data_IF_526840924603
#
_entry.id   IF_526840924603
#
_cell.length_a   1.000
_cell.length_b   1.000
_cell.length_c   1.000
_cell.angle_alpha   90.00
_cell.angle_beta   90.00
_cell.angle_gamma   90.00
#
_symmetry.space_group_name_H-M   'P 1'
#
loop_
_entity.id
_entity.type
_entity.pdbx_description
1 polymer ?
#
# COMPACT_ATOMS: atom_id res chain seq x y z
N UNK A 1 27.11 -4.62 7.85
CA UNK A 1 26.22 -3.65 6.45
C UNK A 1 25.96 -4.20 5.01
N UNK A 2 24.84 -4.78 5.04
CA UNK A 2 25.14 -5.19 3.72
C UNK A 2 24.49 -4.44 3.09
N UNK A 3 25.25 -4.32 2.05
CA UNK A 3 25.67 -3.28 0.75
C UNK A 3 24.07 -3.15 -0.03
N UNK A 4 23.58 -2.07 0.24
CA UNK A 4 22.46 -2.00 -0.62
C UNK A 4 22.31 -1.86 -2.04
N UNK A 5 22.46 -3.13 -2.65
CA UNK A 5 21.78 -3.01 -4.25
C UNK A 5 20.72 -3.00 -4.47
N UNK A 6 20.78 -1.29 -4.77
CA UNK A 6 19.18 -0.88 -5.79
C UNK A 6 18.76 -1.79 -6.25
N UNK A 7 17.64 -1.89 -6.66
CA UNK A 7 16.61 -2.53 -7.24
C UNK A 7 16.52 -2.00 -8.79
N UNK A 8 17.24 -2.59 -9.76
CA UNK A 8 17.60 -1.99 -10.94
C UNK A 8 16.26 -0.88 -11.70
N UNK A 9 16.84 0.14 -11.70
CA UNK A 9 15.64 1.25 -12.68
C UNK A 9 15.09 0.04 -13.88
N UNK A 10 13.74 0.09 -13.38
CA UNK A 10 12.38 -0.57 -13.83
C UNK A 10 12.85 0.07 -15.69
N UNK A 11 12.81 -0.55 -16.39
CA UNK A 11 13.32 -0.26 -18.32
C UNK A 11 11.61 0.51 -18.12
N UNK A 12 11.50 1.15 -18.84
CA UNK A 12 9.81 1.86 -19.58
C UNK A 12 8.45 0.91 -19.84
N UNK A 13 9.40 -0.07 -19.85
CA UNK A 13 8.36 -0.75 -20.34
C UNK A 13 7.80 -1.71 -19.11
N UNK A 14 8.68 -1.92 -17.93
CA UNK A 14 8.56 -2.71 -16.55
C UNK A 14 7.88 -1.60 -15.65
N UNK A 15 7.75 -0.26 -16.19
CA UNK A 15 7.65 1.05 -15.40
C UNK A 15 5.92 0.72 -15.50
N UNK A 16 5.30 0.31 -17.30
CA UNK A 16 4.04 0.38 -17.07
C UNK A 16 3.18 -0.57 -17.02
N UNK A 17 4.00 -1.55 -16.98
CA UNK A 17 3.45 -3.17 -15.99
C UNK A 17 3.31 -3.35 -15.04
N UNK A 18 4.10 -2.44 -13.98
CA UNK A 18 4.05 -1.93 -12.36
C UNK A 18 2.98 -1.08 -12.36
N UNK A 19 1.96 -0.89 -13.23
CA UNK A 19 1.26 0.32 -13.22
C UNK A 19 -0.02 -0.13 -13.97
N UNK A 20 0.02 -1.47 -14.81
CA UNK A 20 -1.31 -2.23 -15.11
C UNK A 20 -2.12 -2.07 -14.21
N UNK A 21 -3.44 -1.10 -14.11
CA UNK A 21 -3.86 -1.47 -13.08
C UNK A 21 -5.91 -1.66 -14.15
N UNK A 22 -6.48 -2.84 -13.22
CA UNK A 22 -7.24 -3.37 -14.27
C UNK A 22 -8.69 -2.45 -14.72
N UNK A 23 -9.05 -2.23 -15.56
CA UNK A 23 -10.20 -1.69 -15.79
C UNK A 23 -9.50 0.28 -15.85
N UNK A 24 -8.19 0.14 -15.93
CA UNK A 24 -7.58 1.81 -16.09
C UNK A 24 -6.94 1.62 -17.58
N UNK A 25 -7.53 2.92 -18.38
CA UNK A 25 -7.37 3.30 -19.88
C UNK A 25 -6.60 4.21 -20.15
N UNK A 26 -5.36 4.41 -20.48
CA UNK A 26 -4.67 5.81 -20.79
C UNK A 26 -4.84 6.61 -22.05
N UNK A 27 -5.33 7.27 -22.24
CA UNK A 27 -5.78 7.99 -23.76
C UNK A 27 -4.35 8.77 -24.39
N UNK A 28 -3.63 9.16 -23.12
CA UNK A 28 -2.76 10.00 -23.99
C UNK A 28 -1.46 10.29 -22.52
N UNK A 29 -0.41 10.07 -22.94
CA UNK A 29 0.31 11.13 -21.72
C UNK A 29 0.94 12.24 -21.94
N UNK A 30 0.36 12.89 -22.62
CA UNK A 30 0.53 14.40 -22.64
C UNK A 30 -0.12 14.94 -21.79
N UNK A 31 -0.12 16.13 -20.74
CA UNK A 31 -0.65 16.52 -19.91
C UNK A 31 0.00 18.21 -20.03
N UNK A 32 -1.31 19.22 -19.62
CA UNK A 32 -1.14 20.40 -19.27
C UNK A 32 -0.34 20.88 -17.55
N UNK A 33 -0.22 20.20 -16.96
CA UNK A 33 0.23 20.35 -15.63
C UNK A 33 1.43 19.94 -15.64
N UNK A 34 2.40 20.20 -14.78
CA UNK A 34 3.89 19.41 -14.77
C UNK A 34 4.17 19.33 -13.70
N UNK A 35 3.50 18.50 -12.62
CA UNK A 35 3.62 18.58 -11.40
C UNK A 35 4.66 17.95 -10.69
N UNK A 36 5.96 18.15 -9.59
CA UNK A 36 6.82 18.04 -9.91
C UNK A 36 7.17 16.45 -8.82
N UNK A 37 5.56 15.70 -8.24
CA UNK A 37 5.60 14.69 -7.93
C UNK A 37 5.21 13.63 -8.87
N UNK A 38 4.83 13.82 -9.99
CA UNK A 38 4.32 13.18 -11.09
C UNK A 38 5.17 11.83 -11.11
N UNK A 39 3.89 10.53 -10.45
CA UNK A 39 4.74 9.58 -10.53
C UNK A 39 4.97 8.74 -12.12
N UNK A 40 3.90 9.22 -12.48
CA UNK A 40 3.58 8.93 -14.73
C UNK A 40 4.20 9.81 -14.84
N UNK A 41 5.37 10.31 -14.94
CA UNK A 41 5.55 11.69 -15.87
C UNK A 41 5.57 11.64 -17.62
N UNK A 42 5.01 12.49 -18.35
CA UNK A 42 4.73 12.38 -19.90
C UNK A 42 6.44 12.26 -20.25
N UNK A 43 7.15 12.41 -20.04
CA UNK A 43 9.09 11.99 -20.40
C UNK A 43 8.98 10.49 -20.39
N UNK A 44 8.24 9.73 -19.69
CA UNK A 44 8.72 8.09 -19.29
C UNK A 44 8.08 7.15 -20.10
N UNK A 45 7.20 8.04 -21.32
CA UNK A 45 6.24 7.45 -22.31
C UNK A 45 6.28 7.90 -23.42
N UNK A 46 5.43 7.14 -24.46
CA UNK A 46 5.46 7.83 -25.82
C UNK A 46 4.29 8.89 -25.76
N UNK A 47 4.83 9.79 -26.60
CA UNK A 47 4.05 11.17 -26.71
C UNK A 47 2.68 10.82 -27.91
N UNK A 48 3.15 9.77 -28.65
CA UNK A 48 1.63 9.43 -29.36
C UNK A 48 0.48 9.10 -28.56
N UNK A 49 -0.55 9.51 -29.05
CA UNK A 49 -1.90 8.79 -27.78
C UNK A 49 -1.77 7.25 -28.31
N UNK A 50 -2.64 6.83 -27.60
CA UNK A 50 -2.63 5.30 -27.35
C UNK A 50 -3.09 4.69 -28.52
N UNK A 51 -3.52 3.81 -29.34
CA UNK A 51 -4.37 3.33 -30.26
C UNK A 51 -5.60 2.80 -30.01
N UNK A 52 -6.19 3.05 -30.87
CA UNK A 52 -7.72 3.23 -30.25
C UNK A 52 -8.23 1.48 -30.06
N UNK A 53 -7.62 0.57 -30.77
CA UNK A 53 -8.08 -0.61 -30.61
C UNK A 53 -7.36 -1.28 -29.79
N UNK A 54 -6.46 -0.89 -28.96
CA UNK A 54 -5.54 -1.10 -27.57
C UNK A 54 -6.82 -0.78 -26.13
N UNK A 55 -7.25 0.37 -26.56
CA UNK A 55 -7.86 0.72 -25.68
C UNK A 55 -9.67 0.08 -25.51
N UNK A 56 -9.89 -0.31 -26.79
CA UNK A 56 -11.11 -1.22 -26.97
C UNK A 56 -10.78 -2.57 -26.90
N UNK A 57 -9.49 -3.60 -26.91
CA UNK A 57 -8.84 -4.19 -26.07
C UNK A 57 -9.28 -4.42 -24.79
N UNK A 58 -8.81 -3.41 -23.93
CA UNK A 58 -8.53 -3.30 -22.93
C UNK A 58 -10.08 -3.10 -22.01
N UNK A 59 -11.08 -2.13 -23.12
CA UNK A 59 -12.65 -2.07 -22.49
C UNK A 59 -13.29 -3.81 -22.64
N UNK A 60 -12.81 -4.77 -23.88
CA UNK A 60 -13.50 -5.90 -23.98
C UNK A 60 -12.51 -7.05 -22.43
N UNK A 61 -11.71 -7.31 -22.16
CA UNK A 61 -10.48 -7.63 -21.41
C UNK A 61 -11.12 -7.75 -19.77
N UNK A 62 -11.79 -6.15 -19.62
CA UNK A 62 -12.06 -6.07 -18.37
C UNK A 62 -14.00 -6.46 -18.27
N UNK A 63 -14.32 -6.40 -19.00
CA UNK A 63 -15.31 -7.07 -19.44
C UNK A 63 -15.73 -8.43 -19.46
N UNK A 64 -14.92 -8.66 -19.75
CA UNK A 64 -14.77 -10.66 -20.01
C UNK A 64 -14.52 -11.27 -18.59
N UNK A 65 -13.83 -10.25 -17.75
CA UNK A 65 -13.36 -10.77 -16.36
C UNK A 65 -14.38 -10.32 -15.42
N UNK A 66 -15.44 -9.68 -15.94
CA UNK A 66 -16.81 -8.95 -15.21
C UNK A 66 -15.88 -7.97 -14.37
N UNK A 67 -15.81 -7.11 -14.96
CA UNK A 67 -15.14 -5.77 -14.27
C UNK A 67 -16.18 -5.09 -14.48
N UNK A 68 -16.62 -3.72 -13.84
CA UNK A 68 -17.54 -2.73 -13.47
C UNK A 68 -17.24 -1.75 -13.70
N UNK A 69 -15.59 -1.30 -13.80
CA UNK A 69 -15.36 0.26 -13.78
C UNK A 69 -14.33 0.14 -15.05
N UNK A 70 -14.81 1.32 -16.05
CA UNK A 70 -13.37 1.45 -16.45
C UNK A 70 -13.22 3.46 -15.99
N UNK A 71 -12.19 3.47 -15.47
CA UNK A 71 -10.97 4.16 -15.89
C UNK A 71 -10.30 4.96 -16.28
N UNK A 72 -10.86 6.00 -17.05
CA UNK A 72 -10.39 6.51 -17.84
C UNK A 72 -9.10 7.98 -17.12
N UNK A 73 -7.62 7.89 -18.06
CA UNK A 73 -6.67 8.28 -17.29
C UNK A 73 -5.43 8.66 -18.39
N UNK A 74 -4.47 8.59 -17.80
CA UNK A 74 -3.17 9.10 -18.95
C UNK A 74 -2.33 10.51 -18.47
N UNK A 75 -1.64 11.31 -18.79
CA UNK A 75 -1.60 12.73 -18.38
C UNK A 75 -2.52 13.23 -18.26
N UNK A 76 -3.44 14.47 -18.83
CA UNK A 76 -4.20 14.77 -18.80
C UNK A 76 -5.33 14.48 -20.27
N UNK A 77 -6.47 13.68 -19.99
CA UNK A 77 -7.82 13.37 -21.09
C UNK A 77 -7.74 14.07 -21.71
N UNK A 78 -8.90 15.17 -20.69
CA UNK A 78 -9.36 16.64 -21.31
C UNK A 78 -9.07 17.15 -22.22
N UNK A 79 -7.30 17.02 -22.24
CA UNK A 79 -6.60 17.40 -23.72
C UNK A 79 -7.45 17.33 -24.96
N UNK A 80 -7.88 15.83 -25.26
CA UNK A 80 -8.52 15.16 -26.18
C UNK A 80 -10.15 14.93 -26.18
N UNK A 81 -10.32 16.19 -26.13
CA UNK A 81 -12.22 16.46 -26.10
C UNK A 81 -12.94 15.61 -26.61
N UNK A 82 -12.74 15.61 -27.97
CA UNK A 82 -13.82 14.57 -28.49
C UNK A 82 -13.65 13.17 -28.63
N UNK A 83 -11.84 12.86 -28.40
CA UNK A 83 -11.97 11.37 -28.39
C UNK A 83 -12.39 10.48 -26.87
N UNK A 84 -12.46 11.54 -26.01
CA UNK A 84 -12.67 11.38 -24.75
C UNK A 84 -14.33 11.61 -24.36
N UNK A 85 -14.99 11.74 -25.42
CA UNK A 85 -16.29 11.55 -25.46
C UNK A 85 -16.73 10.35 -25.98
N UNK A 86 -15.81 10.07 -27.20
CA UNK A 86 -16.38 8.76 -27.93
C UNK A 86 -15.98 7.75 -26.94
N UNK A 87 -15.02 7.89 -26.33
CA UNK A 87 -14.20 6.48 -25.41
C UNK A 87 -15.38 6.09 -24.61
N UNK A 88 -15.75 7.39 -23.90
CA UNK A 88 -17.01 7.47 -22.50
C UNK A 88 -18.21 6.35 -23.29
N UNK A 89 -18.59 7.05 -24.47
CA UNK A 89 -19.86 6.10 -25.60
C UNK A 89 -19.81 4.52 -25.34
N UNK A 90 -18.17 4.65 -26.16
CA UNK A 90 -18.20 3.28 -26.69
C UNK A 90 -18.18 2.05 -25.49
N UNK A 91 -17.11 2.54 -24.52
CA UNK A 91 -17.64 2.14 -23.19
C UNK A 91 -18.77 1.24 -22.70
N UNK A 92 -19.76 2.65 -22.37
CA UNK A 92 -20.97 2.29 -22.03
C UNK A 92 -22.08 1.62 -22.99
N UNK A 93 -21.74 1.73 -24.28
CA UNK A 93 -22.14 1.11 -25.24
C UNK A 93 -22.05 -0.63 -25.19
N UNK A 94 -20.41 -0.56 -24.82
CA UNK A 94 -20.34 -2.03 -24.38
C UNK A 94 -20.30 -2.92 -23.28
N UNK A 95 -21.25 -2.09 -22.33
CA UNK A 95 -21.62 -2.83 -21.46
C UNK A 95 -21.13 -2.05 -20.22
N UNK A 96 -19.95 -1.55 -19.92
CA UNK A 96 -19.62 -0.89 -18.67
C UNK A 96 -20.29 0.03 -17.93
N UNK A 97 -20.37 -0.53 -16.81
CA UNK A 97 -21.48 0.13 -16.06
C UNK A 97 -21.12 1.41 -15.38
N UNK A 98 -19.74 1.63 -14.81
CA UNK A 98 -19.21 2.68 -14.26
C UNK A 98 -18.29 3.00 -15.18
N UNK A 99 -18.09 4.71 -15.44
CA UNK A 99 -16.93 4.93 -16.54
C UNK A 99 -16.43 6.14 -15.22
N UNK A 100 -15.25 6.18 -15.09
CA UNK A 100 -14.48 7.32 -14.13
C UNK A 100 -13.78 7.93 -14.78
N UNK A 101 -13.12 9.19 -14.84
CA UNK A 101 -12.63 9.86 -15.21
C UNK A 101 -11.19 10.74 -13.97
N UNK A 102 -10.16 10.03 -14.46
CA UNK A 102 -8.50 10.66 -13.32
C UNK A 102 -8.68 12.42 -14.90
N UNK A 103 -8.52 13.45 -13.28
CA UNK A 103 -8.54 14.39 -14.47
C UNK A 103 -7.86 15.76 -13.49
N UNK A 104 -7.36 16.32 -13.79
CA UNK A 104 -6.89 17.88 -12.95
C UNK A 104 -7.92 18.98 -12.69
N UNK A 105 -9.01 18.80 -13.83
CA UNK A 105 -10.03 19.40 -14.22
C UNK A 105 -10.20 20.79 -14.36
N UNK A 106 -9.07 21.47 -14.80
CA UNK A 106 -9.02 22.63 -15.47
C UNK A 106 -9.33 23.06 -17.02
N UNK A 107 -9.61 22.04 -17.64
CA UNK A 107 -10.09 22.03 -19.04
C UNK A 107 -11.54 22.23 -18.99
N UNK A 108 -11.99 21.28 -17.85
CA UNK A 108 -13.47 21.40 -17.95
C UNK A 108 -14.52 22.91 -17.94
N UNK A 109 -14.87 22.93 -19.15
CA UNK A 109 -16.52 23.51 -18.99
C UNK A 109 -17.62 23.37 -18.67
N UNK A 110 -18.83 24.04 -18.77
CA UNK A 110 -20.04 23.79 -17.88
C UNK A 110 -20.77 22.50 -19.21
N UNK A 111 -20.24 23.24 -20.45
CA UNK A 111 -20.69 22.46 -21.86
C UNK A 111 -20.23 21.06 -21.88
N UNK A 112 -18.43 21.16 -21.48
CA UNK A 112 -17.82 20.09 -21.59
C UNK A 112 -18.55 18.97 -20.73
N UNK A 113 -18.52 19.07 -19.23
CA UNK A 113 -19.09 18.35 -18.36
C UNK A 113 -20.38 17.82 -18.94
N UNK A 114 -21.21 18.89 -18.86
CA UNK A 114 -22.81 18.12 -19.55
C UNK A 114 -22.44 17.06 -20.51
N UNK A 115 -21.85 17.47 -21.79
CA UNK A 115 -21.12 16.21 -23.03
C UNK A 115 -20.82 15.45 -22.05
N UNK A 116 -20.07 15.33 -21.32
CA UNK A 116 -19.63 14.27 -21.00
C UNK A 116 -20.20 13.09 -19.75
N UNK A 117 -21.56 13.74 -19.11
CA UNK A 117 -22.58 13.41 -18.78
C UNK A 117 -23.36 12.78 -19.42
N UNK A 118 -24.06 13.09 -20.58
CA UNK A 118 -24.40 13.10 -21.57
C UNK A 118 -23.70 11.58 -22.49
N UNK A 119 -22.85 11.92 -22.55
CA UNK A 119 -22.05 10.34 -23.15
C UNK A 119 -21.64 9.24 -22.53
N UNK A 120 -22.33 9.66 -20.72
CA UNK A 120 -22.16 8.84 -19.76
C UNK A 120 -21.32 8.47 -18.66
N UNK A 121 -20.31 9.30 -18.43
CA UNK A 121 -19.38 9.67 -17.38
C UNK A 121 -20.68 9.24 -16.09
N UNK A 122 -19.95 8.22 -15.21
CA UNK A 122 -20.30 8.41 -13.86
C UNK A 122 -19.99 8.89 -12.45
N UNK A 123 -18.10 9.03 -12.78
CA UNK A 123 -17.62 9.87 -11.67
C UNK A 123 -16.10 10.60 -12.49
N UNK A 124 -15.83 11.40 -11.51
CA UNK A 124 -14.83 11.87 -11.60
C UNK A 124 -13.74 11.70 -10.35
N UNK A 125 -12.59 11.50 -10.37
CA UNK A 125 -11.21 11.82 -9.53
C UNK A 125 -10.92 12.62 -9.97
N UNK A 126 -10.95 13.53 -9.02
CA UNK A 126 -10.00 14.96 -9.43
C UNK A 126 -9.06 15.39 -8.42
N UNK A 127 -7.78 15.82 -8.93
CA UNK A 127 -6.65 15.64 -8.26
C UNK A 127 -6.95 17.68 -7.92
N UNK A 128 -7.76 17.85 -6.78
CA UNK A 128 -7.17 18.67 -5.88
C UNK A 128 -6.14 18.83 -4.65
N UNK A 129 -5.16 19.42 -5.12
CA UNK A 129 -3.82 19.15 -4.40
C UNK A 129 -3.81 19.65 -3.11
N UNK A 130 -4.53 21.04 -2.68
CA UNK A 130 -4.72 21.57 -1.58
C UNK A 130 -5.30 22.48 -1.92
N UNK A 131 -6.35 22.94 -0.64
CA UNK A 131 -7.33 23.86 -0.17
C UNK A 131 -6.47 25.79 -0.05
N UNK A 132 -5.22 25.51 -0.39
CA UNK A 132 -4.55 26.78 -0.16
C UNK A 132 -4.07 27.15 -1.69
N UNK A 133 -4.33 27.82 -2.01
CA UNK A 133 -4.36 27.82 -3.62
C UNK A 133 -2.47 27.91 -3.74
N UNK A 134 -2.27 28.77 -3.07
CA UNK A 134 -0.17 28.47 -3.44
C UNK A 134 0.02 27.34 -3.38
N UNK A 135 0.02 26.55 -2.71
CA UNK A 135 0.22 24.90 -2.13
C UNK A 135 -0.44 24.10 -3.58
N UNK A 136 -1.47 24.41 -3.88
CA UNK A 136 -2.52 23.39 -5.04
C UNK A 136 -1.34 24.00 -6.66
N UNK A 137 -1.01 24.99 -6.46
CA UNK A 137 -0.37 25.48 -8.25
C UNK A 137 0.89 25.45 -7.89
N UNK A 138 1.90 25.34 -6.81
CA UNK A 138 2.56 24.68 -6.48
C UNK A 138 2.69 23.12 -6.88
N UNK A 139 2.27 23.03 -6.72
CA UNK A 139 2.13 20.80 -6.11
C UNK A 139 1.73 21.19 -8.00
N UNK A 140 0.90 21.30 -8.69
CA UNK A 140 0.20 21.40 -10.34
C UNK A 140 1.59 21.74 -11.10
N UNK A 141 2.70 22.63 -10.75
CA UNK A 141 3.35 22.98 -11.23
C UNK A 141 3.02 24.01 -12.61
N UNK A 142 1.74 24.87 -12.23
CA UNK A 142 0.57 25.42 -12.98
C UNK A 142 0.51 26.62 -12.26
N UNK A 143 1.02 28.01 -12.51
CA UNK A 143 0.03 29.24 -12.03
C UNK A 143 -1.48 29.24 -12.29
N UNK A 144 -1.86 29.71 -11.23
CA UNK A 144 -3.59 29.80 -11.35
C UNK A 144 -4.49 28.52 -11.67
N UNK A 145 -3.88 27.06 -11.59
CA UNK A 145 -4.42 26.29 -11.56
C UNK A 145 -5.46 26.02 -10.70
N UNK A 146 -5.71 26.36 -9.71
CA UNK A 146 -6.38 26.06 -8.47
C UNK A 146 -8.08 26.74 -8.93
N UNK A 147 -7.52 27.95 -8.67
CA UNK A 147 -9.39 28.32 -9.53
C UNK A 147 -9.64 27.83 -10.62
N UNK A 148 -9.01 27.46 -11.88
CA UNK A 148 -9.73 26.52 -12.90
C UNK A 148 -10.17 24.98 -12.37
N UNK A 149 -8.78 24.69 -11.53
CA UNK A 149 -9.63 23.14 -11.10
C UNK A 149 -11.20 23.41 -10.29
N UNK A 150 -11.08 24.42 -9.78
CA UNK A 150 -12.67 24.36 -8.63
C UNK A 150 -13.77 24.82 -9.88
N UNK A 151 -13.63 25.61 -11.22
CA UNK A 151 -14.27 25.71 -11.51
C UNK A 151 -14.89 24.44 -12.47
N UNK A 152 -13.98 23.84 -12.76
CA UNK A 152 -13.80 22.38 -13.21
C UNK A 152 -15.15 21.34 -12.36
N UNK A 153 -14.79 21.73 -11.65
CA UNK A 153 -15.21 20.85 -9.56
C UNK A 153 -16.70 21.19 -9.72
N UNK A 154 -16.95 22.69 -10.20
CA UNK A 154 -18.45 23.52 -9.99
C UNK A 154 -19.11 22.46 -11.53
N UNK A 155 -18.41 22.56 -12.13
CA UNK A 155 -18.97 22.21 -13.63
C UNK A 155 -19.76 20.67 -13.74
N UNK A 156 -18.46 19.80 -13.29
CA UNK A 156 -18.84 18.07 -12.69
C UNK A 156 -20.32 18.10 -12.37
N UNK A 157 -19.91 18.41 -10.90
CA UNK A 157 -21.05 18.72 -9.92
C UNK A 157 -22.28 18.77 -10.31
N UNK A 158 -22.81 20.21 -11.04
CA UNK A 158 -23.77 20.86 -11.89
C UNK A 158 -24.48 19.81 -12.74
N UNK A 159 -23.64 19.06 -13.44
CA UNK A 159 -23.41 18.24 -14.37
C UNK A 159 -24.04 16.67 -13.80
N UNK A 160 -24.15 16.42 -12.25
CA UNK A 160 -24.44 15.24 -11.65
C UNK A 160 -23.72 14.18 -11.65
N UNK A 161 -22.33 14.66 -11.86
CA UNK A 161 -20.89 13.68 -12.17
C UNK A 161 -20.60 13.78 -10.74
N UNK A 162 -20.59 11.90 -10.07
CA UNK A 162 -19.86 12.25 -8.62
C UNK A 162 -18.41 12.50 -8.69
N UNK A 163 -18.12 13.22 -7.85
CA UNK A 163 -16.45 13.24 -7.83
C UNK A 163 -15.94 13.06 -6.35
N UNK A 164 -15.08 12.18 -6.62
CA UNK A 164 -13.75 12.08 -5.47
C UNK A 164 -12.54 12.64 -5.32
N UNK A 165 -12.77 13.64 -4.63
CA UNK A 165 -11.01 14.16 -4.31
C UNK A 165 -9.66 13.48 -4.31
N UNK A 166 -8.62 14.00 -4.93
CA UNK A 166 -6.89 13.31 -4.47
C UNK A 166 -6.02 14.30 -4.10
N UNK A 167 -6.15 14.50 -3.10
CA UNK A 167 -4.74 15.90 -2.47
C UNK A 167 -3.64 15.35 -2.73
N UNK A 168 -3.03 13.98 -3.25
CA UNK A 168 -1.67 13.60 -2.97
C UNK A 168 -1.30 14.58 -2.01
N UNK A 169 -0.67 13.85 -0.85
CA UNK A 169 -0.43 14.59 0.19
C UNK A 169 1.55 14.83 0.20
N UNK A 170 1.96 16.22 0.01
CA UNK A 170 2.99 16.24 0.23
C UNK A 170 3.99 16.89 1.32
N UNK A 171 4.93 16.91 1.68
CA UNK A 171 5.81 17.73 2.81
C UNK A 171 5.04 19.10 3.19
N UNK A 172 4.59 20.03 2.27
CA UNK A 172 4.06 21.19 2.30
C UNK A 172 2.33 21.27 2.49
N UNK A 173 1.62 19.83 2.43
CA UNK A 173 0.44 20.25 2.81
C UNK A 173 0.03 18.74 3.59
N UNK A 174 1.05 18.06 4.27
CA UNK A 174 1.06 16.70 5.08
C UNK A 174 0.00 16.76 6.52
N UNK A 175 0.23 18.22 6.75
CA UNK A 175 -1.14 18.23 7.88
C UNK A 175 -1.75 19.19 8.21
N UNK A 176 -1.95 19.24 6.62
CA UNK A 176 -3.29 20.65 6.44
C UNK A 176 -4.76 19.47 5.79
N UNK A 177 -4.57 17.72 6.10
CA UNK A 177 -5.42 17.13 5.53
C UNK A 177 -6.84 17.45 6.37
N UNK A 178 -7.11 17.74 7.69
CA UNK A 178 -8.05 18.27 8.54
C UNK A 178 -8.48 19.50 7.91
N UNK A 179 -7.90 20.75 7.50
CA UNK A 179 -8.53 22.27 6.90
C UNK A 179 -9.12 21.58 5.44
N UNK A 180 -8.11 20.67 4.87
CA UNK A 180 -8.56 20.23 3.29
C UNK A 180 -10.34 19.69 3.70
N UNK A 181 -10.36 19.39 4.37
CA UNK A 181 -11.89 18.24 4.55
C UNK A 181 -12.92 19.61 4.90
N UNK A 182 -12.42 20.64 5.88
CA UNK A 182 -13.24 21.22 6.62
C UNK A 182 -13.66 22.36 4.92
N UNK A 183 -12.72 22.66 4.40
CA UNK A 183 -12.88 23.36 2.95
C UNK A 183 -13.60 22.58 1.94
N UNK A 184 -13.63 21.21 1.88
CA UNK A 184 -14.32 20.05 1.11
C UNK A 184 -15.69 20.53 1.12
N UNK A 185 -15.77 20.51 2.49
CA UNK A 185 -17.59 20.32 3.11
C UNK A 185 -18.26 21.69 2.55
N UNK A 186 -16.94 22.68 3.15
CA UNK A 186 -18.25 24.43 3.17
C UNK A 186 -17.89 24.52 1.57
N UNK A 187 -16.67 24.36 0.49
CA UNK A 187 -17.18 25.33 -0.80
C UNK A 187 -17.84 24.23 -2.22
N UNK A 188 -17.43 22.66 -1.08
CA UNK A 188 -17.60 21.98 -2.45
C UNK A 188 -18.89 20.72 -1.49
N UNK A 189 -19.95 21.14 -1.33
CA UNK A 189 -21.22 20.24 -0.28
C UNK A 189 -20.98 19.13 -0.94
N UNK A 190 -21.22 18.73 -2.26
CA UNK A 190 -21.86 17.73 -3.49
C UNK A 190 -20.48 16.57 -3.41
N UNK A 191 -19.26 17.07 -3.20
CA UNK A 191 -18.15 15.64 -2.86
C UNK A 191 -18.40 15.38 -1.55
N UNK A 192 -18.59 13.60 -1.83
CA UNK A 192 -18.74 12.55 -0.61
C UNK A 192 -17.81 11.91 -0.10
N UNK A 193 -16.48 11.85 -1.02
CA UNK A 193 -15.71 10.70 -0.81
C UNK A 193 -14.16 11.89 -1.54
N UNK A 194 -13.17 11.18 -0.11
CA UNK A 194 -11.76 11.95 -0.63
C UNK A 194 -11.25 10.81 -0.29
N UNK A 195 -9.69 10.51 -1.54
CA UNK A 195 -9.24 9.60 -1.30
C UNK A 195 -7.62 9.84 -1.42
N UNK A 196 -7.07 9.85 0.10
CA UNK A 196 -5.88 10.08 0.67
C UNK A 196 -4.90 9.19 0.23
N UNK A 197 -4.01 9.94 -1.41
CA UNK A 197 -2.77 9.28 -1.66
C UNK A 197 -1.89 10.66 -1.22
N UNK A 198 -0.35 9.93 -1.18
CA UNK A 198 0.90 10.89 -0.80
C UNK A 198 2.03 10.43 -2.08
N UNK A 199 2.84 11.56 -1.84
CA UNK A 199 3.47 11.69 -2.72
C UNK A 199 4.55 10.16 -2.44
N UNK A 200 5.02 9.46 -3.68
CA UNK A 200 5.73 8.45 -3.44
C UNK A 200 6.81 8.76 -4.55
N UNK A 201 8.08 8.14 -3.86
CA UNK A 201 9.20 8.12 -5.04
C UNK A 201 9.66 7.72 -6.32
N UNK A 202 8.60 7.78 -7.29
CA UNK A 202 8.12 7.41 -8.71
C UNK A 202 8.41 8.44 -9.61
N UNK A 203 8.87 8.16 -10.37
CA UNK A 203 8.96 9.28 -11.58
C UNK A 203 9.70 10.59 -11.49
N UNK A 204 8.92 11.67 -11.69
CA UNK A 204 9.77 13.25 -11.36
C UNK A 204 10.21 13.39 -9.60
N UNK A 205 9.00 12.54 -8.97
CA UNK A 205 9.18 12.30 -7.61
C UNK A 205 10.58 11.69 -6.89
N UNK A 206 11.27 11.53 -7.49
CA UNK A 206 12.67 10.78 -7.40
C UNK A 206 13.69 11.94 -7.57
N UNK A 207 13.16 12.68 -8.09
CA UNK A 207 14.09 14.19 -8.49
C UNK A 207 13.57 15.00 -7.21
N UNK A 208 12.76 14.92 -6.99
CA UNK A 208 12.10 16.29 -5.52
C UNK A 208 11.31 15.53 -4.31
N UNK A 209 12.70 14.37 -3.60
CA UNK A 209 12.21 14.29 -2.73
C UNK A 209 12.15 14.85 -0.89
N UNK A 210 12.31 16.52 -1.56
CA UNK A 210 11.65 17.68 -0.54
C UNK A 210 10.18 17.31 -0.58
N UNK A 211 9.83 16.70 -1.49
CA UNK A 211 7.83 16.64 -1.32
C UNK A 211 7.26 15.71 -0.63
N UNK A 212 8.54 14.77 -0.31
CA UNK A 212 8.09 13.30 0.49
C UNK A 212 7.89 13.43 1.89
N UNK A 213 6.33 13.30 2.03
CA UNK A 213 6.23 13.55 3.39
C UNK A 213 6.65 12.72 4.70
N UNK A 214 6.81 13.46 5.97
CA UNK A 214 7.03 12.66 7.12
C UNK A 214 5.92 11.82 7.79
N UNK A 215 5.94 10.67 7.44
CA UNK A 215 5.09 10.47 7.96
C UNK A 215 4.52 10.24 9.69
N UNK A 216 5.54 10.51 10.49
CA UNK A 216 5.12 10.66 11.87
C UNK A 216 4.73 12.37 11.99
N UNK A 217 4.53 13.26 10.95
CA UNK A 217 3.84 13.87 10.64
C UNK A 217 2.16 13.79 9.87
N UNK A 218 2.47 13.28 9.37
CA UNK A 218 0.80 12.72 8.63
C UNK A 218 0.25 11.92 9.23
N UNK A 219 0.58 10.94 9.91
CA UNK A 219 -0.24 10.01 10.95
C UNK A 219 -0.96 10.56 11.67
N UNK A 220 -0.67 11.75 12.41
CA UNK A 220 -1.78 12.13 13.52
C UNK A 220 -2.80 13.20 12.29
N UNK A 221 -2.16 14.15 11.39
CA UNK A 221 -3.12 15.12 10.09
C UNK A 221 -4.28 13.61 9.76
N UNK A 222 -3.74 12.63 9.18
CA UNK A 222 -4.92 11.31 8.63
C UNK A 222 -5.76 10.82 10.08
N UNK A 223 -5.66 10.70 11.29
CA UNK A 223 -6.21 10.29 12.37
C UNK A 223 -7.17 11.76 12.63
N UNK A 224 -6.90 12.90 12.60
CA UNK A 224 -7.61 13.91 13.12
C UNK A 224 -8.52 13.77 11.79
N UNK A 225 -8.39 14.08 10.36
CA UNK A 225 -9.12 13.88 9.72
C UNK A 225 -10.21 13.07 9.56
N UNK A 226 -10.11 11.57 9.79
CA UNK A 226 -10.49 10.64 9.68
C UNK A 226 -11.71 10.83 11.11
N UNK A 227 -11.66 11.54 12.26
CA UNK A 227 -12.87 11.71 13.33
C UNK A 227 -13.38 13.08 12.75
N UNK A 228 -12.95 13.32 11.78
CA UNK A 228 -13.48 14.58 11.59
C UNK A 228 -14.99 14.52 10.38
N UNK A 229 -14.30 13.28 9.31
CA UNK A 229 -14.89 13.32 7.94
C UNK A 229 -15.89 12.87 7.98
N UNK A 230 -16.88 11.82 9.57
CA UNK A 230 -17.79 11.08 9.60
C UNK A 230 -18.89 12.52 10.04
N UNK A 231 -18.13 13.59 10.67
CA UNK A 231 -19.03 14.53 11.11
C UNK A 231 -19.43 15.83 9.74
N UNK A 232 -18.98 15.54 8.88
CA UNK A 232 -18.64 16.57 7.80
C UNK A 232 -19.25 15.28 6.51
N UNK A 233 -19.64 14.04 6.91
CA UNK A 233 -20.12 12.98 5.81
C UNK A 233 -19.28 13.20 5.02
N UNK A 234 -18.24 13.18 4.89
CA UNK A 234 -17.14 12.79 3.55
C UNK A 234 -16.70 11.67 4.33
N UNK A 235 -16.57 10.19 3.22
CA UNK A 235 -15.61 9.13 2.99
C UNK A 235 -14.23 9.21 2.79
N UNK A 236 -13.50 8.91 3.85
CA UNK A 236 -11.93 9.40 3.52
C UNK A 236 -11.61 7.82 3.43
N UNK A 237 -10.92 7.67 1.79
CA UNK A 237 -10.14 6.06 1.33
C UNK A 237 -9.15 6.50 1.12
N UNK A 238 -8.16 4.87 1.87
CA UNK A 238 -6.88 4.81 1.58
C UNK A 238 -6.61 3.59 0.87
N UNK A 239 -6.13 4.45 -0.76
CA UNK A 239 -5.79 4.31 -1.75
C UNK A 239 -4.97 3.45 -2.24
N UNK A 240 -4.63 2.31 -2.96
CA UNK A 240 -3.69 1.47 -3.29
C UNK A 240 -2.11 2.17 -3.29
N UNK A 241 -2.70 3.16 -3.63
CA UNK A 241 -1.29 4.21 -3.51
C UNK A 241 -0.98 5.03 -2.61
N UNK A 242 -2.18 4.73 -1.34
CA UNK A 242 -2.17 5.38 -0.22
C UNK A 242 -0.94 4.61 0.72
N UNK A 243 -1.33 4.94 2.28
CA UNK A 243 -0.44 5.23 3.19
C UNK A 243 -0.53 3.81 4.24
N UNK A 244 0.61 3.16 4.90
CA UNK A 244 0.98 2.14 5.61
C UNK A 244 -0.10 2.33 6.67
N UNK A 245 -0.96 0.88 6.93
CA UNK A 245 -1.92 1.18 8.31
C UNK A 245 -2.07 2.18 9.57
N UNK A 246 -0.29 1.82 9.90
CA UNK A 246 0.28 2.53 10.95
C UNK A 246 0.06 4.44 10.73
N UNK A 247 0.26 4.79 9.48
CA UNK A 247 0.32 6.36 9.16
C UNK A 247 -1.49 6.60 9.44
N UNK A 248 -2.18 6.07 10.24
CA UNK A 248 -3.53 7.35 10.68
C UNK A 248 -4.93 5.64 9.93
N UNK A 249 -4.26 4.86 9.76
CA UNK A 249 -5.40 3.77 9.38
C UNK A 249 -5.77 2.65 10.14
N UNK A 250 -5.09 2.26 11.02
CA UNK A 250 -4.83 1.15 11.88
C UNK A 250 -6.62 0.86 12.45
N UNK A 251 -7.39 1.83 12.71
CA UNK A 251 -8.51 1.40 13.11
C UNK A 251 -9.58 2.22 12.01
N UNK A 252 -9.37 1.81 10.86
CA UNK A 252 -10.13 2.18 9.23
C UNK A 252 -9.62 1.32 8.19
N UNK A 253 -9.72 -0.17 8.91
CA UNK A 253 -8.39 -0.83 7.58
C UNK A 253 -9.92 -1.07 6.44
N UNK A 254 -11.30 -1.15 7.04
CA UNK A 254 -12.47 -1.53 5.92
C UNK A 254 -12.44 0.11 5.08
N UNK A 255 -11.61 0.83 5.48
CA UNK A 255 -11.35 2.17 4.15
C UNK A 255 -10.43 1.71 3.55
N UNK A 256 -9.08 1.10 3.79
CA UNK A 256 -8.46 0.36 3.18
C UNK A 256 -8.28 -0.29 1.78
N UNK A 257 -8.26 -0.19 0.77
CA UNK A 257 -7.72 -0.90 -0.28
C UNK A 257 -6.80 -1.96 0.07
N UNK A 258 -5.96 -1.99 0.22
CA UNK A 258 -4.60 -2.59 0.38
C UNK A 258 -5.40 -3.79 1.24
N UNK A 259 -5.60 -3.16 2.76
CA UNK A 259 -6.00 -4.43 3.44
C UNK A 259 -7.68 -4.99 3.21
N UNK A 260 -8.33 -4.19 2.58
CA UNK A 260 -9.62 -5.15 1.94
C UNK A 260 -9.22 -6.49 0.66
N UNK A 261 -8.02 -5.90 0.32
CA UNK A 261 -7.65 -6.95 -0.74
C UNK A 261 -7.06 -8.14 -0.05
N UNK A 262 -6.19 -7.81 0.93
CA UNK A 262 -5.75 -8.69 1.73
C UNK A 262 -6.67 -9.92 2.73
N UNK A 263 -7.61 -9.17 2.70
CA UNK A 263 -8.35 -9.75 3.75
C UNK A 263 -9.34 -10.81 2.76
N UNK A 264 -9.44 -10.88 1.12
CA UNK A 264 -10.19 -11.31 0.32
C UNK A 264 -9.21 -12.97 -0.05
N UNK A 265 -7.75 -12.83 0.48
CA UNK A 265 -6.58 -13.78 -0.29
C UNK A 265 -6.11 -12.93 -1.23
N UNK A 266 -5.56 -11.69 -1.25
CA UNK A 266 -4.48 -10.98 -1.68
C UNK A 266 -4.17 -11.20 -3.51
N UNK A 267 -3.89 -9.96 -4.01
CA UNK A 267 -3.35 -9.38 -4.99
C UNK A 267 -4.04 -9.54 -6.36
N UNK A 268 -4.95 -10.58 -6.41
CA UNK A 268 -5.90 -10.85 -7.59
C UNK A 268 -6.91 -10.37 -8.05
N UNK A 269 -7.71 -9.75 -6.77
CA UNK A 269 -8.91 -9.17 -7.07
C UNK A 269 -8.89 -7.76 -8.02
N UNK A 270 -7.63 -7.10 -8.15
CA UNK A 270 -8.41 -5.91 -9.03
C UNK A 270 -6.84 -5.82 -10.14
N UNK A 271 -5.82 -6.58 -9.65
CA UNK A 271 -4.82 -6.88 -10.47
C UNK A 271 -3.84 -5.74 -10.41
N UNK A 272 -3.65 -4.82 -9.41
CA UNK A 272 -2.42 -3.87 -9.41
C UNK A 272 -1.04 -4.81 -9.34
N UNK A 273 -0.51 -4.53 -10.21
CA UNK A 273 1.07 -5.36 -10.22
C UNK A 273 2.18 -3.96 -9.50
N UNK A 274 1.74 -4.15 -8.49
CA UNK A 274 2.59 -2.91 -7.62
C UNK A 274 4.03 -4.07 -6.66
N UNK A 275 3.77 -4.93 -6.95
CA UNK A 275 4.98 -6.36 -6.27
C UNK A 275 6.43 -5.61 -6.09
N UNK A 276 6.55 -5.44 -4.88
CA UNK A 276 8.31 -4.91 -5.12
C UNK A 276 8.19 -3.60 -4.20
N UNK A 277 7.19 -2.86 -4.57
CA UNK A 277 7.56 -1.29 -4.76
C UNK A 277 7.14 -0.46 -2.91
N UNK A 278 6.17 -1.44 -2.40
CA UNK A 278 6.78 -1.71 -0.50
C UNK A 278 7.20 -2.75 0.44
N UNK A 279 7.64 -2.28 1.37
CA UNK A 279 8.07 -3.56 2.03
C UNK A 279 8.27 -2.70 3.58
N UNK A 280 7.75 -4.23 4.32
CA UNK A 280 7.63 -3.68 5.61
C UNK A 280 9.05 -3.42 6.21
N UNK A 281 9.19 -3.41 7.26
CA UNK A 281 10.36 -2.74 8.07
C UNK A 281 10.37 -3.58 9.22
N UNK A 282 11.48 -3.21 10.26
CA UNK A 282 11.31 -3.30 12.15
C UNK A 282 10.33 -3.08 12.70
N UNK A 283 9.85 -1.82 12.53
CA UNK A 283 8.21 -1.87 13.29
C UNK A 283 7.36 -2.75 12.75
N UNK A 284 7.08 -3.63 11.41
CA UNK A 284 6.51 -4.32 11.02
C UNK A 284 6.55 -5.80 11.45
N UNK A 285 7.36 -5.93 11.77
CA UNK A 285 7.98 -7.14 12.97
C UNK A 285 6.97 -7.97 14.13
N UNK A 286 6.71 -6.82 14.96
CA UNK A 286 5.63 -6.93 16.06
C UNK A 286 4.07 -6.47 15.10
N UNK A 287 3.86 -6.02 13.89
CA UNK A 287 2.37 -5.58 14.12
C UNK A 287 1.72 -6.34 13.92
N UNK A 288 0.50 -6.21 14.49
CA UNK A 288 -0.76 -7.50 14.01
C UNK A 288 -1.53 -7.29 12.95
N UNK A 289 -1.01 -6.55 12.19
CA UNK A 289 -2.20 -5.69 11.17
C UNK A 289 -1.00 -6.19 10.14
N UNK A 290 0.81 -6.40 9.44
CA UNK A 290 1.25 -6.90 9.12
C UNK A 290 0.75 -7.69 7.36
N UNK A 291 -0.15 -8.79 7.81
CA UNK A 291 -0.75 -8.97 6.71
C UNK A 291 -1.85 -8.32 5.95
N UNK A 292 -2.21 -7.27 6.83
CA UNK A 292 -3.33 -6.41 6.01
C UNK A 292 -2.77 -4.84 5.31
N UNK A 293 -1.00 -4.80 5.52
CA UNK A 293 -0.62 -3.63 4.88
C UNK A 293 0.82 -4.42 4.23
N UNK A 294 1.09 -3.94 3.18
CA UNK A 294 2.38 -4.12 2.52
C UNK A 294 3.79 -3.12 2.60
N UNK A 295 3.41 -2.24 3.96
CA UNK A 295 4.60 -1.27 4.66
C UNK A 295 4.43 0.22 3.88
N UNK A 296 5.56 0.74 3.59
CA UNK A 296 6.01 1.90 3.10
C UNK A 296 6.72 1.22 1.59
N UNK A 297 6.41 2.61 0.68
CA UNK A 297 7.42 2.50 -0.18
C UNK A 297 8.52 2.40 -0.03
N UNK A 298 9.50 1.82 -0.71
CA UNK A 298 10.45 1.12 -0.45
C UNK A 298 11.37 2.13 -0.54
N UNK A 299 11.29 3.09 -1.35
CA UNK A 299 12.42 4.69 -1.70
C UNK A 299 12.01 5.63 -0.33
N UNK A 300 10.77 5.56 0.58
CA UNK A 300 10.55 6.01 1.96
C UNK A 300 11.64 5.32 2.91
N UNK A 301 11.81 4.13 2.59
CA UNK A 301 12.73 3.82 3.93
C UNK A 301 14.25 3.86 3.49
N UNK A 302 14.39 4.35 2.34
CA UNK A 302 15.57 4.59 1.68
C UNK A 302 16.14 5.69 2.61
N UNK A 303 14.80 6.99 2.22
CA UNK A 303 15.36 8.65 2.22
C UNK A 303 14.83 8.85 3.83
N UNK A 304 14.16 8.23 4.20
CA UNK A 304 13.49 8.39 5.81
C UNK A 304 13.86 7.14 6.67
N UNK A 305 14.37 6.11 6.14
CA UNK A 305 14.78 5.13 7.20
C UNK A 305 13.52 4.62 8.30
N UNK A 306 12.35 4.94 7.38
CA UNK A 306 11.02 4.43 8.18
C UNK A 306 10.48 5.65 9.54
N UNK A 307 11.03 6.61 9.34
CA UNK A 307 10.08 7.65 9.91
C UNK A 307 8.77 7.40 10.04
N UNK A 308 8.26 7.80 11.42
CA UNK A 308 6.89 7.88 11.58
C UNK A 308 6.44 6.58 11.70
N UNK A 309 6.67 5.48 11.23
CA UNK A 309 6.23 3.97 11.18
C UNK A 309 6.18 3.26 12.70
N UNK A 310 5.19 2.86 13.04
CA UNK A 310 5.19 2.32 14.65
C UNK A 310 4.03 1.06 14.33
N UNK A 311 4.27 0.25 15.05
CA UNK A 311 3.19 -0.81 15.16
C UNK A 311 1.85 -0.63 16.02
N UNK A 312 0.56 0.04 15.63
CA UNK A 312 -0.01 0.10 15.98
C UNK A 312 -1.01 -0.76 16.88
N UNK A 313 -0.64 -1.92 16.66
CA UNK A 313 -1.11 -3.23 17.33
C UNK A 313 -0.31 -4.17 17.44
N UNK A 314 0.12 -4.49 18.55
CA UNK A 314 1.44 -5.55 18.85
C UNK A 314 0.85 -6.96 18.61
N UNK A 315 2.04 -7.92 18.28
CA UNK A 315 1.64 -9.23 18.50
C UNK A 315 3.30 -9.83 19.49
N UNK A 316 2.69 -10.74 19.75
CA UNK A 316 3.95 -11.58 20.31
C UNK A 316 3.83 -12.92 20.36
N UNK A 317 4.98 -13.71 20.10
CA UNK A 317 4.88 -15.34 19.92
C UNK A 317 4.21 -15.69 21.55
N UNK A 318 3.89 -17.11 21.13
CA UNK A 318 2.73 -17.50 22.43
C UNK A 318 3.73 -18.14 23.49
N UNK A 319 4.95 -17.80 23.86
CA UNK A 319 5.43 -17.84 24.42
C UNK A 319 5.89 -16.65 25.77
N UNK A 320 5.64 -15.51 24.71
CA UNK A 320 5.70 -14.30 25.20
C UNK A 320 4.62 -13.48 26.43
N UNK A 321 4.58 -13.88 27.42
CA UNK A 321 3.20 -13.89 28.67
C UNK A 321 2.59 -12.48 28.43
N UNK A 322 3.33 -11.73 28.79
CA UNK A 322 3.09 -10.30 29.17
C UNK A 322 3.08 -9.06 27.91
N UNK A 323 3.42 -9.08 26.66
CA UNK A 323 3.60 -8.27 25.79
C UNK A 323 2.72 -8.67 24.62
N UNK A 324 1.45 -8.93 24.57
CA UNK A 324 0.19 -8.80 23.16
C UNK A 324 -1.07 -8.58 23.47
N UNK A 325 -1.55 -7.81 22.57
CA UNK A 325 -2.82 -7.40 22.76
C UNK A 325 -3.61 -8.77 22.19
N UNK A 326 -4.27 -9.90 23.68
CA UNK A 326 -5.01 -10.94 23.23
C UNK A 326 -5.90 -10.71 21.83
N UNK A 327 -6.47 -9.13 21.93
CA UNK A 327 -7.74 -9.63 20.61
C UNK A 327 -7.09 -9.26 19.41
N UNK A 328 -5.38 -8.97 19.26
CA UNK A 328 -4.83 -8.84 18.47
C UNK A 328 -4.44 -10.22 17.66
N UNK A 329 -4.79 -11.30 18.42
CA UNK A 329 -3.69 -12.12 18.15
C UNK A 329 -4.90 -14.10 18.27
N UNK A 330 -4.76 -15.12 17.85
CA UNK A 330 -4.87 -16.13 17.97
C UNK A 330 -3.93 -16.93 18.33
N UNK A 331 -3.79 -18.15 18.84
CA UNK A 331 -3.04 -19.12 18.93
C UNK A 331 -3.26 -20.19 18.68
N UNK A 332 -2.81 -21.51 17.48
CA UNK A 332 -3.42 -23.07 17.48
C UNK A 332 -1.71 -23.89 17.56
N UNK A 333 -1.60 -24.86 18.22
CA UNK A 333 -0.65 -26.15 17.93
C UNK A 333 -1.52 -26.75 16.18
N UNK A 334 -2.34 -26.48 15.64
CA UNK A 334 -2.67 -27.08 14.26
C UNK A 334 -3.15 -26.00 13.37
N UNK A 335 -3.05 -26.31 11.91
CA UNK A 335 -3.31 -25.20 11.06
C UNK A 335 -4.73 -25.17 11.27
N UNK A 336 -5.21 -26.85 10.82
CA UNK A 336 -6.71 -26.65 10.50
C UNK A 336 -7.49 -26.04 11.54
N UNK A 337 -7.26 -25.71 12.64
CA UNK A 337 -8.11 -24.54 13.40
C UNK A 337 -8.35 -23.21 13.68
N UNK A 338 -7.34 -22.85 12.56
CA UNK A 338 -7.30 -21.73 12.39
C UNK A 338 -8.69 -20.67 11.21
N UNK A 339 -8.76 -20.31 11.21
CA UNK A 339 -9.82 -19.49 10.80
C UNK A 339 -9.38 -17.83 9.99
N UNK A 340 -10.58 -17.82 8.91
CA UNK A 340 -10.27 -16.66 8.41
C UNK A 340 -10.72 -15.34 9.49
N UNK A 341 -11.46 -15.54 10.01
CA UNK A 341 -12.45 -14.50 10.77
C UNK A 341 -12.11 -14.13 12.37
N UNK A 342 -11.16 -14.88 13.11
CA UNK A 342 -10.35 -14.84 14.51
C UNK A 342 -10.13 -13.45 15.12
N UNK A 343 -8.71 -13.32 13.97
CA UNK A 343 -7.99 -12.42 14.40
C UNK A 343 -6.85 -11.60 13.24
N UNK A 344 -6.48 -10.37 13.48
CA UNK A 344 -5.66 -10.17 12.49
C UNK A 344 -4.09 -11.20 12.44
N UNK A 345 -3.84 -11.89 13.40
CA UNK A 345 -2.73 -12.12 14.06
C UNK A 345 -3.02 -13.59 14.07
N UNK A 346 -2.38 -14.64 13.77
CA UNK A 346 -2.95 -16.14 14.38
C UNK A 346 -1.49 -16.79 13.89
N UNK A 347 -0.69 -17.32 15.00
CA UNK A 347 0.58 -17.86 15.41
C UNK A 347 -0.49 -19.77 15.10
N UNK A 348 0.53 -20.12 14.30
CA UNK A 348 0.66 -21.73 14.28
C UNK A 348 1.60 -21.97 15.47
N UNK A 349 1.57 -22.25 16.33
CA UNK A 349 2.61 -22.90 17.47
C UNK A 349 2.84 -24.89 17.38
N UNK A 350 4.02 -24.87 17.13
CA UNK A 350 4.79 -26.14 16.97
C UNK A 350 5.99 -26.49 17.54
N UNK A 351 6.48 -27.76 17.88
CA UNK A 351 7.96 -28.18 17.79
C UNK A 351 8.40 -28.86 16.80
N UNK A 352 7.83 -29.09 15.72
CA UNK A 352 8.88 -29.47 14.42
C UNK A 352 7.82 -29.11 13.29
N UNK A 353 8.36 -29.41 12.31
CA UNK A 353 8.00 -29.48 10.83
C UNK A 353 7.68 -30.81 9.90
N UNK A 354 6.96 -31.54 9.67
CA UNK A 354 7.06 -31.97 8.46
C UNK A 354 6.85 -31.59 7.19
N UNK A 355 7.38 -32.98 5.94
CA UNK A 355 7.68 -32.85 4.67
C UNK A 355 6.10 -32.24 4.28
N UNK A 356 5.93 -31.04 3.56
CA UNK A 356 5.11 -30.49 3.35
C UNK A 356 4.41 -29.65 3.98
N UNK A 357 4.91 -29.16 4.75
CA UNK A 357 4.12 -28.04 6.09
C UNK A 357 4.62 -26.62 5.65
N UNK A 358 5.51 -26.06 5.04
CA UNK A 358 6.54 -25.20 4.56
C UNK A 358 5.18 -24.86 3.24
N UNK A 359 4.48 -25.57 2.65
CA UNK A 359 3.11 -25.41 1.75
C UNK A 359 2.05 -25.18 2.07
N UNK A 360 1.71 -26.19 3.17
CA UNK A 360 0.52 -26.13 3.75
C UNK A 360 0.11 -24.65 4.64
N UNK A 361 1.36 -24.43 5.50
CA UNK A 361 1.59 -23.09 5.92
C UNK A 361 1.50 -21.81 5.08
N UNK A 362 1.75 -21.67 4.16
CA UNK A 362 1.17 -20.40 3.08
C UNK A 362 -0.26 -21.00 2.47
N UNK A 363 -0.64 -22.14 2.55
CA UNK A 363 -2.15 -21.90 1.89
C UNK A 363 -3.21 -22.24 2.69
N UNK A 364 -2.42 -21.90 4.62
CA UNK A 364 -3.66 -21.60 5.34
C UNK A 364 -3.78 -20.18 5.46
N UNK A 365 -4.80 -20.34 6.52
CA UNK A 365 -5.00 -19.09 7.31
C UNK A 365 -3.87 -18.30 8.62
N UNK A 366 -3.22 -19.41 9.05
CA UNK A 366 -2.02 -19.03 9.85
C UNK A 366 -1.63 -17.50 8.83
N UNK A 367 -0.85 -16.93 9.96
CA UNK A 367 0.08 -15.20 9.07
C UNK A 367 1.55 -15.70 9.70
N UNK A 368 1.56 -16.18 10.86
CA UNK A 368 2.56 -16.54 11.93
C UNK A 368 2.80 -18.01 11.98
N UNK A 369 4.17 -18.44 12.03
CA UNK A 369 5.22 -19.46 13.10
C UNK A 369 5.30 -19.17 14.12
N UNK A 370 4.89 -20.05 15.20
CA UNK A 370 5.97 -19.98 16.21
C UNK A 370 6.39 -21.70 16.93
N UNK A 371 8.14 -21.84 16.25
CA UNK A 371 8.90 -22.65 16.03
C UNK A 371 9.09 -23.21 17.34
N UNK A 372 9.28 -24.25 18.44
CA UNK A 372 10.49 -24.77 19.21
C UNK A 372 11.24 -25.16 18.74
N UNK A 373 12.43 -24.92 17.83
CA UNK A 373 13.67 -25.46 17.38
C UNK A 373 14.27 -26.25 18.05
N UNK A 374 14.33 -27.58 17.89
CA UNK A 374 15.15 -28.55 17.90
C UNK A 374 16.67 -28.36 16.62
N UNK A 375 18.16 -27.58 16.95
CA UNK A 375 18.67 -27.68 16.08
C UNK A 375 19.25 -28.82 15.39
N UNK A 376 19.14 -29.94 16.07
CA UNK A 376 19.24 -31.58 15.38
C UNK A 376 18.32 -32.07 14.63
N UNK A 377 17.22 -31.24 14.39
CA UNK A 377 16.03 -31.84 13.54
C UNK A 377 16.74 -31.57 12.29
N UNK A 378 16.95 -32.41 11.12
CA UNK A 378 17.18 -31.80 9.77
C UNK A 378 16.28 -31.82 9.05
N UNK A 379 14.99 -32.78 9.71
CA UNK A 379 13.49 -32.09 8.52
C UNK A 379 12.72 -31.35 8.89
N UNK A 380 13.02 -30.70 9.94
CA UNK A 380 12.55 -29.20 10.40
C UNK A 380 13.43 -28.15 9.49
N UNK A 381 14.58 -27.95 9.59
CA UNK A 381 15.49 -27.26 9.11
C UNK A 381 15.20 -27.23 7.35
N UNK A 382 14.94 -28.71 6.83
CA UNK A 382 14.72 -28.42 5.34
C UNK A 382 13.35 -27.61 5.45
N UNK A 383 12.13 -27.84 6.00
CA UNK A 383 10.85 -26.85 5.78
C UNK A 383 11.11 -26.09 5.66
N UNK A 384 12.41 -25.41 7.03
CA UNK A 384 12.31 -23.97 7.13
C UNK A 384 12.84 -23.04 6.14
N UNK A 385 14.08 -23.71 5.12
CA UNK A 385 14.62 -23.30 4.29
C UNK A 385 13.41 -23.60 3.06
N UNK A 386 12.57 -24.02 2.97
CA UNK A 386 11.90 -24.27 1.77
C UNK A 386 10.61 -23.37 2.04
N UNK A 387 10.32 -22.87 2.97
CA UNK A 387 9.57 -22.08 3.58
C UNK A 387 10.05 -20.41 3.12
N UNK A 388 11.41 -20.11 4.03
CA UNK A 388 12.23 -19.44 3.08
C UNK A 388 12.08 -18.67 1.67
N UNK A 389 13.05 -20.06 0.74
CA UNK A 389 12.86 -19.90 -0.73
C UNK A 389 11.10 -19.57 -0.92
N UNK A 390 10.19 -20.07 -0.65
CA UNK A 390 8.63 -19.61 -1.12
C UNK A 390 8.46 -18.39 -0.47
N UNK A 391 8.72 -17.49 0.40
CA UNK A 391 8.70 -16.26 0.81
C UNK A 391 9.30 -15.00 0.19
N UNK A 392 10.63 -15.89 -0.19
CA UNK A 392 11.48 -14.80 -0.97
C UNK A 392 10.67 -13.65 -1.99
N UNK A 393 9.64 -14.49 -3.47
CA UNK A 393 9.14 -13.82 -3.88
C UNK A 393 7.72 -13.21 -3.44
N UNK A 394 7.11 -14.18 -2.45
CA UNK A 394 5.91 -13.13 -1.97
C UNK A 394 6.07 -11.58 -2.11
N UNK A 395 4.78 -11.01 -2.02
CA UNK A 395 4.34 -9.67 -1.41
C UNK A 395 4.51 -9.66 0.06
N UNK A 396 4.49 -8.61 0.64
CA UNK A 396 5.11 -8.65 2.25
C UNK A 396 3.89 -8.93 2.88
N UNK A 397 2.42 -8.57 2.50
CA UNK A 397 1.62 -9.28 3.07
C UNK A 397 1.51 -11.00 3.39
N UNK A 398 1.82 -11.57 2.42
CA UNK A 398 1.50 -12.96 2.00
C UNK A 398 2.96 -13.83 2.66
N UNK A 399 3.76 -12.97 2.88
CA UNK A 399 4.91 -13.91 3.70
C UNK A 399 4.18 -14.24 5.17
N UNK A 400 5.09 -15.30 5.41
CA UNK A 400 4.44 -15.55 7.54
C UNK A 400 5.78 -15.09 8.36
N UNK A 401 5.33 -14.42 9.16
CA UNK A 401 6.47 -14.13 10.29
C UNK A 401 6.78 -15.71 10.82
N UNK A 402 7.97 -15.97 11.02
CA UNK A 402 8.73 -16.45 11.80
C UNK A 402 9.71 -16.83 13.17
N UNK A 403 8.96 -17.37 13.87
CA UNK A 403 9.99 -17.14 15.35
C UNK A 403 10.17 -17.96 16.09
N UNK A 404 10.98 -18.66 15.94
CA UNK A 404 12.32 -19.62 16.80
C UNK A 404 12.40 -19.00 18.03
N UNK A 405 12.04 -20.72 18.49
CA UNK A 405 12.50 -20.52 20.19
C UNK A 405 13.58 -22.01 20.26
N UNK A 406 14.59 -21.45 20.80
CA UNK A 406 15.73 -22.16 21.28
C UNK A 406 16.24 -22.38 22.51
N UNK A 407 16.46 -23.42 23.19
CA UNK A 407 16.40 -23.74 24.86
C UNK A 407 18.33 -23.99 24.55
N UNK A 408 18.42 -23.20 24.82
CA UNK A 408 20.59 -22.92 24.97
C UNK A 408 20.93 -23.43 26.26
N UNK A 409 20.53 -24.15 27.43
CA UNK A 409 20.71 -24.17 28.47
C UNK A 409 21.79 -25.56 28.65
N UNK A 410 23.08 -25.22 29.23
CA UNK A 410 24.02 -26.21 29.27
C UNK A 410 25.10 -25.92 27.96
N UNK A 411 24.67 -24.62 26.79
CA UNK A 411 25.75 -24.44 25.59
C UNK A 411 26.81 -22.75 26.12
N UNK A 412 27.67 -23.04 25.52
CA UNK A 412 28.75 -21.83 25.72
C UNK A 412 28.49 -20.86 24.76
N UNK A 413 29.27 -19.69 24.96
CA UNK A 413 28.79 -18.81 24.24
C UNK A 413 28.87 -18.83 22.65
N UNK A 414 29.91 -19.43 22.27
CA UNK A 414 29.99 -19.68 21.06
C UNK A 414 28.85 -20.70 20.21
N UNK A 415 28.48 -21.47 20.51
CA UNK A 415 27.50 -22.50 20.47
C UNK A 415 26.33 -21.65 20.49
N UNK A 416 26.05 -21.01 21.76
CA UNK A 416 25.04 -20.15 21.00
C UNK A 416 24.99 -18.83 20.48
N UNK A 417 26.41 -18.26 20.17
CA UNK A 417 26.27 -17.43 18.65
C UNK A 417 25.87 -18.14 17.11
N UNK A 418 25.99 -19.50 17.20
CA UNK A 418 25.97 -20.17 16.15
C UNK A 418 24.84 -20.57 16.00
N UNK A 419 23.79 -21.03 16.49
CA UNK A 419 22.57 -21.25 16.84
C UNK A 419 21.73 -19.16 16.31
N UNK A 420 22.57 -18.54 16.80
CA UNK A 420 21.37 -17.12 16.75
C UNK A 420 22.17 -16.89 14.77
N UNK A 421 22.95 -17.67 14.55
CA UNK A 421 23.41 -17.67 12.80
C UNK A 421 22.63 -18.51 12.45
N UNK A 422 22.00 -19.40 12.59
CA UNK A 422 21.23 -20.60 11.77
C UNK A 422 20.10 -19.64 11.74
N UNK A 423 19.25 -19.14 13.53
CA UNK A 423 18.09 -18.74 12.98
C UNK A 423 18.42 -17.19 11.90
N UNK A 424 19.18 -16.56 11.91
CA UNK A 424 19.32 -15.69 10.76
C UNK A 424 19.09 -15.90 9.69
N UNK A 425 20.23 -17.14 9.46
CA UNK A 425 20.50 -17.83 7.96
C UNK A 425 18.79 -18.53 7.45
N UNK A 426 17.96 -18.72 8.19
CA UNK A 426 16.88 -19.50 8.17
C UNK A 426 15.53 -18.45 7.62
N UNK A 427 15.98 -16.70 7.65
CA UNK A 427 15.17 -15.62 7.94
C UNK A 427 14.09 -15.57 9.27
N UNK A 428 14.48 -15.66 9.90
CA UNK A 428 13.57 -15.89 11.40
C UNK A 428 13.66 -14.38 11.36
N UNK A 429 12.39 -13.66 11.69
CA UNK A 429 12.02 -12.70 12.12
C UNK A 429 12.46 -11.99 13.58
N UNK A 430 12.09 -13.33 14.25
CA UNK A 430 12.58 -13.11 15.74
C UNK A 430 12.94 -14.17 16.38
N UNK A 431 13.80 -14.48 17.44
CA UNK A 431 14.46 -15.74 18.28
C UNK A 431 14.33 -15.07 19.46
N UNK A 432 13.74 -16.72 20.27
CA UNK A 432 13.55 -16.54 22.15
C UNK A 432 15.14 -17.36 21.94
N UNK A 433 15.76 -17.15 23.09
CA UNK A 433 16.69 -17.92 23.70
C UNK A 433 16.81 -18.28 25.08
N UNK A 434 16.42 -19.72 25.62
CA UNK A 434 16.23 -19.75 27.50
C UNK A 434 17.88 -20.03 27.38
N UNK A 435 17.88 -20.11 28.85
CA UNK A 435 18.77 -19.81 29.44
C UNK A 435 20.30 -19.46 28.59
N UNK A 436 20.08 -18.42 27.92
CA UNK A 436 21.29 -17.81 27.42
C UNK A 436 21.79 -16.76 28.35
N UNK A 437 23.18 -16.50 28.69
CA UNK A 437 23.39 -15.69 29.65
C UNK A 437 22.86 -14.24 29.38
N UNK A 438 22.39 -13.44 30.21
CA UNK A 438 22.07 -12.08 29.84
C UNK A 438 23.11 -11.24 29.37
N UNK A 439 24.59 -11.20 29.73
CA UNK A 439 25.84 -11.04 29.05
C UNK A 439 25.71 -10.53 27.84
N UNK A 440 25.05 -11.73 26.94
CA UNK A 440 25.20 -12.05 25.28
C UNK A 440 24.72 -11.13 24.67
N UNK A 441 23.43 -10.62 25.14
CA UNK A 441 22.23 -9.45 24.57
C UNK A 441 23.01 -8.76 23.50
N UNK A 442 23.67 -8.10 24.40
CA UNK A 442 24.77 -6.85 23.33
C UNK A 442 25.60 -7.35 22.34
N UNK A 443 26.13 -8.48 22.66
CA UNK A 443 26.48 -9.50 21.28
C UNK A 443 26.12 -9.76 20.58
N UNK A 444 24.81 -10.57 20.96
CA UNK A 444 23.85 -10.71 19.50
C UNK A 444 23.55 -9.67 18.88
N UNK A 445 22.77 -8.79 19.59
CA UNK A 445 22.05 -7.97 19.22
C UNK A 445 23.38 -7.16 17.97
N UNK A 446 24.42 -6.94 18.26
CA UNK A 446 24.85 -6.19 17.76
C UNK A 446 25.49 -7.09 16.12
N UNK A 447 25.32 -8.66 16.27
CA UNK A 447 26.09 -9.37 15.60
C UNK A 447 24.69 -9.72 14.66
N UNK A 448 23.43 -9.24 14.85
CA UNK A 448 22.37 -9.85 14.32
C UNK A 448 21.24 -8.73 14.30
N UNK A 449 21.32 -7.49 13.99
CA UNK A 449 20.66 -6.60 13.91
C UNK A 449 19.45 -6.62 13.12
N UNK A 450 19.20 -7.40 12.32
CA UNK A 450 17.82 -7.47 11.65
C UNK A 450 17.15 -8.87 12.58
N UNK A 451 17.38 -9.07 13.48
CA UNK A 451 16.87 -10.18 13.99
C UNK A 451 16.32 -9.66 15.50
N UNK A 452 15.09 -9.95 15.52
CA UNK A 452 14.44 -9.56 16.89
C UNK A 452 14.73 -10.54 18.09
N UNK A 453 15.68 -9.92 19.13
CA UNK A 453 15.96 -10.92 20.40
C UNK A 453 15.17 -10.82 21.37
N UNK A 454 14.48 -12.27 22.19
CA UNK A 454 14.47 -11.90 23.45
C UNK A 454 15.05 -13.28 24.10
N UNK A 455 15.54 -13.06 25.43
CA UNK A 455 16.81 -13.99 26.37
C UNK A 455 15.64 -14.15 27.35
N UNK A 456 15.08 -15.61 27.68
CA UNK A 456 14.76 -16.11 28.71
C UNK A 456 15.53 -16.46 29.73
N UNK A 457 15.45 -16.18 30.96
CA UNK A 457 16.49 -17.04 32.06
C UNK A 457 16.44 -18.53 31.86
#
# INVERSE_FOLDING_TARGET
MSAFTPPPTLEPAQAEESHLTKGLVRLTMVCNERCPFCNVPAEDFPAAPTPEEVIDGQIAALLAEGGRTLTISGGEPTLLRRRLLNTIRRARAAGVPLVELQTNAILITPDYAAAMAEAGLTSAFVSLLSHVPEHHDLLAGLDGAFPRCLAGLDALLAAGVRVTLNPVLAAPTQTLLPDYLRFVAERLPGVKSVSVSAVQPHGRARANLHLLPDYALLGPAVREAQGLAAALGIELLNPYCGLPLCVGWADAQDRSVEALEAEIGGARALNIQNEHNKRQGAPCLRCALRTRCGGAWVEYWAERGGSGLEAPLRAAPPWSLEAADPGAQVVSDTLDTLRSDDAPTRWWHTAALAPGDAARLLGSAATDLALRLDPQDRATLIELRRLQRAQAEASPQLRRRVWLWIDTTGHDEAQVLELARLAAALDAHGLTLKGAAPRLRRALALALPSLHLELLP
#
